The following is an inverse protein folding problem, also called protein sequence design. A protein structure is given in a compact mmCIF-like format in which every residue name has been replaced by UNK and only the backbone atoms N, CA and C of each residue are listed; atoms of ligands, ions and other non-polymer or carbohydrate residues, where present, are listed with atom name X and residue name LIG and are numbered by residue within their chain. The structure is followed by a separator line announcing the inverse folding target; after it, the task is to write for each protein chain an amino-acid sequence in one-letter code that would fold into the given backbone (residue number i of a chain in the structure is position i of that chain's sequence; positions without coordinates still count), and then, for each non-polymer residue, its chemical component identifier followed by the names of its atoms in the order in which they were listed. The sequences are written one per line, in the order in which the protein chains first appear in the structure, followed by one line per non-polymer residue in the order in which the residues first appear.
data_IF_930570875592
#
_entry.id   IF_930570875592
#
_cell.length_a   1.000
_cell.length_b   1.000
_cell.length_c   1.000
_cell.angle_alpha   90.00
_cell.angle_beta   90.00
_cell.angle_gamma   90.00
#
_symmetry.space_group_name_H-M   'P 1'
#
loop_
_entity.id
_entity.type
_entity.pdbx_description
1 polymer ?
#
# COMPACT_ATOMS: atom_id res chain seq x y z
N UNK A 1 7.30 19.46 -2.82
CA UNK A 1 6.25 18.78 -2.24
C UNK A 1 5.38 20.01 -1.82
N UNK A 2 4.29 20.30 -2.42
CA UNK A 2 3.44 21.42 -2.32
C UNK A 2 2.15 21.00 -1.37
N UNK A 3 2.45 21.72 -0.20
CA UNK A 3 1.16 21.28 0.38
C UNK A 3 -0.12 22.43 0.88
N UNK A 4 -1.28 22.29 0.37
CA UNK A 4 -2.49 22.84 0.38
C UNK A 4 -2.98 22.77 1.44
N UNK A 5 -3.33 23.67 2.82
CA UNK A 5 -3.87 23.58 3.95
C UNK A 5 -5.52 23.56 3.41
N UNK A 6 -6.71 22.59 3.30
CA UNK A 6 -7.68 22.81 2.41
C UNK A 6 -8.81 23.20 4.00
N UNK A 7 -8.56 23.15 4.71
CA UNK A 7 -9.44 23.69 6.09
C UNK A 7 -8.20 23.15 7.27
N UNK A 8 -8.68 24.06 8.55
CA UNK A 8 -8.20 23.37 9.67
C UNK A 8 -7.65 22.21 10.16
N UNK A 9 -6.54 21.32 10.08
CA UNK A 9 -6.30 20.44 10.40
C UNK A 9 -5.86 19.63 9.26
N UNK A 10 -6.62 19.89 7.99
CA UNK A 10 -6.61 19.19 7.08
C UNK A 10 -5.04 19.53 5.88
N UNK A 11 -4.37 18.26 5.45
CA UNK A 11 -3.35 19.09 4.56
C UNK A 11 -3.71 18.21 3.67
N UNK A 12 -3.56 18.69 2.38
CA UNK A 12 -3.55 18.33 1.13
C UNK A 12 -2.04 17.94 0.24
N UNK A 13 -1.54 16.55 0.30
CA UNK A 13 -0.25 16.10 -0.16
C UNK A 13 -0.34 15.86 -1.38
N UNK A 14 0.50 16.84 -2.46
CA UNK A 14 0.75 16.08 -3.75
C UNK A 14 1.97 15.36 -3.66
N UNK A 15 2.09 13.92 -4.33
CA UNK A 15 3.69 13.11 -4.57
C UNK A 15 3.51 13.18 -5.97
N UNK A 16 4.73 12.81 -6.40
CA UNK A 16 5.07 12.34 -8.14
C UNK A 16 5.26 10.82 -7.37
N UNK A 17 5.46 10.50 -8.54
CA UNK A 17 4.76 8.79 -8.38
C UNK A 17 6.90 8.14 -7.88
N UNK A 18 8.27 8.89 -8.82
CA UNK A 18 9.02 8.47 -7.77
C UNK A 18 9.17 8.73 -6.31
N UNK A 19 8.65 9.54 -5.90
CA UNK A 19 8.58 9.92 -4.47
C UNK A 19 8.01 8.89 -3.61
N UNK A 20 6.90 8.17 -3.73
CA UNK A 20 6.26 7.07 -3.26
C UNK A 20 6.90 5.40 -3.69
N UNK A 21 7.41 5.63 -5.13
CA UNK A 21 8.18 4.43 -5.28
C UNK A 21 9.22 3.77 -4.54
N UNK A 22 9.71 4.42 -3.57
CA UNK A 22 10.48 3.51 -2.73
C UNK A 22 9.61 3.26 -1.28
N UNK A 23 8.67 3.34 -1.12
CA UNK A 23 7.48 2.82 -0.19
C UNK A 23 6.32 1.50 -0.97
N UNK A 24 6.80 1.37 -1.94
CA UNK A 24 6.03 -0.10 -2.68
C UNK A 24 6.57 -0.89 -1.69
N UNK A 25 5.23 -1.98 -1.41
CA UNK A 25 5.55 -3.54 -1.27
C UNK A 25 5.56 -4.23 -2.02
N UNK A 26 6.87 -4.55 -2.62
CA UNK A 26 6.77 -5.72 -3.19
C UNK A 26 6.62 -7.52 -3.45
N UNK A 27 6.14 -7.62 -2.13
CA UNK A 27 5.63 -8.77 -2.02
C UNK A 27 4.33 -8.52 -1.89
N UNK A 28 3.38 -7.58 -1.54
CA UNK A 28 1.69 -7.57 -2.19
C UNK A 28 1.80 -7.72 -3.64
N UNK A 29 2.78 -6.76 -4.31
CA UNK A 29 2.35 -6.58 -5.71
C UNK A 29 2.99 -8.24 -6.75
N UNK A 30 4.35 -9.12 -6.27
CA UNK A 30 4.49 -10.38 -6.70
C UNK A 30 3.35 -11.20 -6.39
N UNK A 31 2.98 -11.78 -4.80
CA UNK A 31 1.20 -11.83 -4.22
C UNK A 31 0.50 -11.88 -5.33
N UNK A 32 -0.32 -10.04 -5.54
CA UNK A 32 -1.28 -10.39 -7.00
C UNK A 32 -1.23 -10.82 -7.56
N UNK A 33 0.24 -10.68 -8.60
CA UNK A 33 0.52 -11.87 -9.78
C UNK A 33 0.85 -13.29 -9.95
N UNK A 34 0.65 -13.51 -8.03
CA UNK A 34 0.80 -15.40 -8.13
C UNK A 34 2.07 -15.58 -7.94
N UNK A 35 2.97 -14.55 -7.69
CA UNK A 35 4.83 -15.24 -7.18
C UNK A 35 4.22 -15.58 -6.06
N UNK A 36 5.23 -16.24 -5.15
CA UNK A 36 5.75 -16.53 -3.86
C UNK A 36 6.30 -15.60 -3.19
N UNK A 37 6.14 -14.24 -1.96
CA UNK A 37 6.83 -13.50 -1.55
C UNK A 37 8.78 -13.48 -1.66
N UNK A 38 9.19 -14.82 -2.01
CA UNK A 38 10.67 -14.67 -1.88
C UNK A 38 11.13 -14.12 -3.02
N UNK A 39 10.26 -14.17 -4.41
CA UNK A 39 10.51 -13.16 -5.65
C UNK A 39 10.37 -12.18 -5.52
N UNK A 40 9.80 -11.42 -4.36
CA UNK A 40 9.32 -10.24 -4.48
C UNK A 40 12.03 -9.46 -4.13
N UNK A 41 11.96 -10.34 -3.15
CA UNK A 41 13.60 -9.58 -3.22
C UNK A 41 14.44 -9.37 -4.31
N UNK A 42 13.79 -9.42 -5.47
CA UNK A 42 14.43 -9.09 -7.18
C UNK A 42 14.79 -7.36 -6.50
N UNK A 43 13.51 -6.93 -5.95
CA UNK A 43 13.64 -5.42 -5.69
C UNK A 43 14.75 -4.50 -4.60
N UNK A 44 15.08 -5.06 -4.25
CA UNK A 44 16.20 -5.04 -3.59
C UNK A 44 17.64 -5.00 -4.40
N UNK A 45 17.42 -5.95 -5.33
CA UNK A 45 18.88 -6.32 -5.94
C UNK A 45 19.17 -5.39 -7.11
N UNK A 46 20.70 -5.01 -6.44
CA UNK A 46 20.98 -3.94 -7.71
C UNK A 46 20.65 -4.27 -8.96
N UNK A 47 20.47 -3.32 -9.88
CA UNK A 47 20.05 -3.24 -11.25
C UNK A 47 21.01 -3.69 -12.33
N UNK A 48 22.01 -3.93 -12.11
CA UNK A 48 23.30 -4.39 -13.17
C UNK A 48 23.00 -5.67 -13.09
N UNK A 49 23.18 -6.25 -14.79
CA UNK A 49 22.98 -7.84 -15.25
C UNK A 49 24.11 -8.44 -14.21
N UNK A 50 24.63 -8.39 -14.07
CA UNK A 50 25.90 -9.23 -13.27
C UNK A 50 24.85 -9.92 -11.90
N UNK A 51 24.24 -8.59 -10.99
CA UNK A 51 23.84 -8.74 -9.68
C UNK A 51 22.27 -9.68 -10.41
N UNK A 52 21.81 -9.20 -11.29
CA UNK A 52 20.30 -10.02 -11.64
C UNK A 52 20.83 -11.68 -11.85
N UNK A 53 21.81 -11.68 -12.76
CA UNK A 53 22.49 -12.95 -13.04
C UNK A 53 22.76 -13.57 -11.81
N UNK A 54 23.35 -13.45 -11.15
CA UNK A 54 23.85 -13.93 -9.88
C UNK A 54 22.50 -14.02 -9.02
N UNK A 55 21.33 -13.03 -8.19
CA UNK A 55 20.28 -13.46 -7.97
C UNK A 55 19.56 -14.74 -8.87
N UNK A 56 19.70 -15.19 -9.85
CA UNK A 56 19.09 -16.22 -10.80
C UNK A 56 19.54 -17.19 -10.30
N UNK A 57 20.80 -17.41 -10.06
CA UNK A 57 21.86 -18.60 -9.43
C UNK A 57 21.49 -19.12 -7.89
N UNK A 58 20.63 -18.15 -7.06
CA UNK A 58 20.24 -18.62 -5.81
C UNK A 58 19.21 -19.32 -5.72
N UNK A 59 18.52 -19.65 -7.03
CA UNK A 59 17.18 -20.56 -7.06
C UNK A 59 17.76 -21.88 -7.58
N UNK A 60 17.08 -23.23 -7.04
CA UNK A 60 16.84 -24.40 -7.75
C UNK A 60 16.83 -24.18 -9.39
N UNK A 61 17.28 -25.13 -9.94
CA UNK A 61 16.99 -25.12 -11.49
C UNK A 61 15.78 -25.06 -12.41
N UNK A 62 14.77 -26.15 -11.62
CA UNK A 62 12.96 -25.72 -11.70
C UNK A 62 12.51 -24.63 -11.54
N UNK A 63 13.47 -23.80 -10.53
CA UNK A 63 12.27 -22.73 -10.46
C UNK A 63 13.54 -20.93 -11.36
N UNK A 64 14.54 -21.41 -11.76
CA UNK A 64 15.40 -20.61 -12.64
C UNK A 64 13.93 -19.63 -13.67
N UNK A 65 12.99 -20.35 -14.13
CA UNK A 65 12.32 -19.59 -15.09
C UNK A 65 10.93 -18.91 -14.61
N UNK A 66 10.98 -19.54 -13.45
CA UNK A 66 9.86 -18.52 -12.94
C UNK A 66 10.44 -17.30 -11.96
N UNK A 67 11.65 -17.66 -11.39
CA UNK A 67 12.42 -16.71 -11.12
C UNK A 67 12.89 -15.48 -12.15
N UNK A 68 13.21 -15.73 -13.36
CA UNK A 68 13.28 -14.77 -14.52
C UNK A 68 12.08 -14.18 -15.38
N UNK A 69 10.74 -14.34 -14.97
CA UNK A 69 9.43 -14.18 -15.25
C UNK A 69 8.98 -13.06 -13.98
N UNK A 70 9.64 -13.43 -12.97
CA UNK A 70 9.25 -12.34 -11.94
C UNK A 70 10.63 -11.01 -12.43
N UNK A 71 11.21 -11.56 -12.37
CA UNK A 71 12.72 -10.38 -12.72
C UNK A 71 11.96 -9.70 -13.73
N UNK A 72 11.31 -10.14 -14.90
CA UNK A 72 10.86 -9.60 -16.05
C UNK A 72 9.53 -8.34 -15.52
N UNK A 73 8.66 -9.38 -14.90
CA UNK A 73 7.81 -8.57 -14.42
C UNK A 73 7.93 -7.41 -13.43
N UNK A 74 8.99 -7.42 -12.78
CA UNK A 74 9.73 -6.36 -12.17
C UNK A 74 10.18 -5.33 -12.65
N UNK A 75 11.17 -5.38 -13.37
CA UNK A 75 11.74 -4.56 -14.97
C UNK A 75 10.05 -3.70 -15.55
N UNK A 76 9.57 -4.27 -15.87
CA UNK A 76 8.09 -3.99 -16.79
C UNK A 76 7.10 -3.01 -15.75
N UNK A 77 7.20 -3.08 -14.45
CA UNK A 77 6.45 -2.56 -13.32
C UNK A 77 7.14 -1.15 -13.00
N UNK A 78 8.68 -1.18 -13.01
CA UNK A 78 9.42 0.09 -12.77
C UNK A 78 9.46 1.10 -14.26
N UNK A 79 9.36 0.62 -15.05
CA UNK A 79 9.45 1.41 -16.48
C UNK A 79 7.78 1.83 -16.41
N UNK A 80 6.84 0.92 -16.68
CA UNK A 80 5.77 1.80 -16.25
C UNK A 80 5.37 2.88 -15.32
N UNK A 81 6.12 2.64 -13.67
CA UNK A 81 6.46 3.78 -12.94
C UNK A 81 7.16 4.67 -13.43
N UNK A 82 8.71 4.66 -14.02
CA UNK A 82 9.12 6.09 -14.97
C UNK A 82 8.34 6.82 -15.75
N UNK A 83 7.33 5.62 -16.35
CA UNK A 83 6.59 7.00 -17.39
C UNK A 83 5.23 7.65 -17.02
N UNK A 84 4.49 6.48 -15.64
CA UNK A 84 3.59 7.47 -15.46
C UNK A 84 4.03 8.86 -14.36
N UNK A 85 5.13 8.64 -14.01
CA UNK A 85 6.27 9.79 -13.14
C UNK A 85 6.14 11.04 -14.28
N UNK A 86 5.80 11.06 -15.12
CA UNK A 86 5.80 12.51 -16.02
C UNK A 86 4.48 12.66 -16.00
N UNK A 87 3.46 12.03 -15.66
CA UNK A 87 2.43 12.41 -16.14
C UNK A 87 0.49 12.83 -15.35
N UNK A 88 1.31 11.48 -14.35
CA UNK A 88 0.67 11.43 -12.63
C UNK A 88 0.83 12.08 -11.75
N UNK A 89 0.06 12.63 -10.44
CA UNK A 89 0.44 12.86 -9.75
C UNK A 89 -0.25 12.20 -8.67
N UNK A 90 -0.02 11.92 -7.17
CA UNK A 90 -1.38 11.38 -6.27
C UNK A 90 -1.31 12.22 -5.10
N UNK A 91 -2.94 12.65 -5.08
CA UNK A 91 -3.27 13.51 -4.00
C UNK A 91 -3.29 12.42 -3.19
N UNK A 92 -2.98 13.33 -1.91
CA UNK A 92 -3.97 12.57 -0.45
C UNK A 92 -4.10 13.58 0.23
N UNK A 93 -5.25 13.27 0.94
CA UNK A 93 -5.86 14.39 2.27
C UNK A 93 -5.33 13.70 3.17
N UNK A 94 -4.56 13.90 4.20
CA UNK A 94 -4.35 13.39 5.89
C UNK A 94 -4.67 14.37 7.03
N UNK A 95 -4.91 13.67 7.93
CA UNK A 95 -5.23 14.27 9.63
C UNK A 95 -4.88 13.54 10.23
N UNK A 96 -4.29 14.11 11.61
CA UNK A 96 -4.40 13.47 12.72
C UNK A 96 -5.59 14.29 13.28
N UNK A 97 -6.09 12.82 14.33
CA UNK A 97 -7.68 13.24 14.87
C UNK A 97 -7.34 12.75 16.27
N UNK A 98 -7.78 13.20 17.73
CA UNK A 98 -7.83 12.47 18.14
C UNK A 98 -9.16 11.73 18.23
N UNK A 99 -8.82 10.08 18.92
CA UNK A 99 -10.00 8.99 18.69
C UNK A 99 -9.92 8.45 20.30
N UNK A 100 -11.10 7.62 20.50
CA UNK A 100 -10.92 6.64 21.31
C UNK A 100 -11.57 5.28 21.35
N UNK A 101 -11.59 4.28 21.50
CA UNK A 101 -12.06 3.06 21.00
C UNK A 101 -13.74 2.93 22.26
N UNK A 102 -14.84 2.38 21.87
CA UNK A 102 -16.35 2.46 22.74
C UNK A 102 -16.52 1.05 22.34
N UNK A 103 -15.88 -0.34 23.27
CA UNK A 103 -16.55 -1.15 22.43
C UNK A 103 -15.84 -1.71 20.82
N UNK A 104 -16.99 -1.83 20.15
CA UNK A 104 -15.86 -2.41 18.41
C UNK A 104 -16.30 -1.03 18.18
N UNK A 105 -17.14 0.97 18.71
CA UNK A 105 -16.93 1.96 17.74
C UNK A 105 -15.54 2.50 18.12
N UNK A 106 -14.76 3.24 16.73
CA UNK A 106 -14.29 4.23 16.83
C UNK A 106 -14.56 5.98 17.52
N UNK A 107 -14.62 6.40 18.56
CA UNK A 107 -15.22 7.59 18.55
C UNK A 107 -14.00 8.73 18.17
N UNK A 108 -14.45 9.21 16.74
CA UNK A 108 -13.16 10.44 16.26
C UNK A 108 -13.24 11.63 16.45
N UNK A 109 -13.09 12.89 16.99
CA UNK A 109 -13.42 14.17 17.04
C UNK A 109 -14.78 14.54 17.37
N UNK A 110 -15.62 13.27 18.64
CA UNK A 110 -17.24 13.45 18.24
C UNK A 110 -18.02 12.49 17.33
N UNK A 111 -17.14 12.16 16.08
CA UNK A 111 -18.14 11.50 15.42
C UNK A 111 -17.96 10.10 15.51
N UNK A 112 -18.87 9.38 15.84
CA UNK A 112 -18.75 7.93 15.75
C UNK A 112 -18.60 6.48 14.87
N UNK A 113 -17.90 5.79 14.59
CA UNK A 113 -17.72 5.03 13.39
C UNK A 113 -17.85 3.53 14.11
N UNK A 114 -18.65 3.13 13.48
CA UNK A 114 -18.46 1.92 13.86
C UNK A 114 -18.14 0.69 13.18
N UNK A 115 -17.55 -0.11 13.90
CA UNK A 115 -16.51 -1.15 13.06
C UNK A 115 -16.69 -2.29 13.31
N UNK A 116 -16.69 -3.04 12.17
CA UNK A 116 -17.07 -4.82 12.33
C UNK A 116 -15.74 -5.67 12.82
N UNK A 117 -16.19 -6.03 13.53
CA UNK A 117 -15.39 -7.19 14.80
C UNK A 117 -15.27 -8.22 13.42
N UNK A 118 -13.87 -8.96 13.67
CA UNK A 118 -13.78 -10.34 12.83
C UNK A 118 -14.74 -11.45 13.19
N UNK A 119 -15.14 -12.11 12.00
CA UNK A 119 -16.10 -13.57 12.10
C UNK A 119 -16.11 -14.25 12.02
N UNK A 120 -14.64 -14.21 11.24
CA UNK A 120 -14.23 -15.60 10.87
C UNK A 120 -12.71 -16.09 12.27
N UNK A 121 -13.35 -17.59 12.95
CA UNK A 121 -11.49 -17.85 13.70
C UNK A 121 -10.49 -17.79 13.46
N UNK A 122 -9.48 -17.25 13.68
CA UNK A 122 -8.34 -17.12 13.35
C UNK A 122 -8.06 -18.62 13.73
N UNK A 123 -6.70 -19.24 12.73
CA UNK A 123 -6.66 -20.54 12.81
C UNK A 123 -5.34 -21.39 13.88
N UNK A 124 -5.15 -20.16 14.59
CA UNK A 124 -4.63 -20.17 16.00
C UNK A 124 -5.32 -20.62 17.09
N UNK A 125 -6.85 -20.22 16.87
CA UNK A 125 -7.86 -19.73 18.33
C UNK A 125 -7.83 -18.63 18.94
N UNK A 126 -6.69 -17.79 17.79
CA UNK A 126 -6.70 -16.15 18.60
C UNK A 126 -8.11 -15.63 19.07
N UNK A 127 -7.84 -14.48 19.49
CA UNK A 127 -9.10 -13.76 19.59
C UNK A 127 -9.77 -13.06 18.25
N UNK A 128 -11.15 -12.92 18.12
CA UNK A 128 -11.81 -11.77 16.86
C UNK A 128 -11.21 -10.37 17.53
N UNK A 129 -10.32 -10.28 16.54
CA UNK A 129 -10.12 -9.11 16.71
C UNK A 129 -10.96 -7.65 15.63
N UNK A 130 -10.98 -6.28 16.24
CA UNK A 130 -11.34 -5.25 15.58
C UNK A 130 -10.62 -4.17 15.62
N UNK A 131 -10.03 -3.22 14.88
CA UNK A 131 -9.54 -2.05 14.53
C UNK A 131 -9.83 -1.02 16.14
N UNK A 132 -10.75 -1.42 16.66
CA UNK A 132 -11.21 -0.28 17.58
C UNK A 132 -10.24 -1.04 18.55
N UNK A 133 -9.79 -2.59 18.79
CA UNK A 133 -9.14 -2.77 20.06
C UNK A 133 -7.53 -2.40 19.87
N UNK A 134 -6.66 -1.84 18.69
CA UNK A 134 -5.50 -1.14 19.26
C UNK A 134 -5.48 0.26 19.51
N UNK A 135 -7.11 0.74 19.48
CA UNK A 135 -6.82 2.24 20.17
C UNK A 135 -7.05 2.57 21.89
N UNK A 136 -6.88 3.39 22.38
CA UNK A 136 -6.80 3.69 23.53
C UNK A 136 -8.58 3.89 24.15
N UNK A 137 -8.97 2.84 24.92
CA UNK A 137 -10.66 2.86 25.38
C UNK A 137 -10.64 4.00 25.92
N UNK A 138 -12.08 4.71 25.85
CA UNK A 138 -12.77 5.88 25.82
C UNK A 138 -12.83 6.06 27.59
N UNK A 139 -13.02 4.89 28.31
CA UNK A 139 -12.94 4.32 30.14
C UNK A 139 -11.04 5.09 30.37
N UNK A 140 -10.02 5.07 29.71
CA UNK A 140 -9.00 5.65 30.30
C UNK A 140 -8.76 6.94 30.67
N UNK A 141 -9.60 7.49 30.25
CA UNK A 141 -9.69 9.19 30.05
C UNK A 141 -8.74 9.82 29.13
N UNK A 142 -8.37 9.19 28.58
CA UNK A 142 -7.14 10.00 27.85
C UNK A 142 -7.00 10.11 26.37
N UNK A 143 -6.87 10.69 24.90
CA UNK A 143 -7.38 10.24 23.68
C UNK A 143 -5.81 9.60 23.33
N UNK A 144 -6.16 8.83 22.11
CA UNK A 144 -5.08 8.71 21.35
C UNK A 144 -5.13 9.08 20.18
N UNK A 145 -4.36 9.03 19.59
CA UNK A 145 -4.08 9.86 17.78
C UNK A 145 -4.29 8.47 16.67
N UNK A 146 -5.26 8.67 15.93
CA UNK A 146 -4.97 8.28 14.91
C UNK A 146 -5.38 8.71 13.31
N UNK A 147 -4.80 8.77 12.46
CA UNK A 147 -4.17 8.88 11.39
C UNK A 147 -5.44 8.49 10.26
N UNK A 148 -6.37 9.95 9.28
CA UNK A 148 -6.83 9.67 8.85
C UNK A 148 -6.44 10.24 7.48
N UNK A 149 -6.64 9.00 6.73
CA UNK A 149 -6.18 9.98 5.08
C UNK A 149 -7.29 9.36 3.62
N UNK A 150 -7.10 10.08 2.66
CA UNK A 150 -7.85 9.21 1.39
C UNK A 150 -6.36 10.02 0.39
N UNK A 151 -6.20 8.95 -0.39
CA UNK A 151 -5.99 9.10 -1.64
C UNK A 151 -6.48 8.80 -2.70
N UNK A 152 -6.27 9.50 -4.12
CA UNK A 152 -6.36 9.71 -5.39
C UNK A 152 -5.20 9.94 -6.28
N UNK A 153 -5.92 9.17 -7.83
CA UNK A 153 -4.76 9.42 -8.78
C UNK A 153 -5.74 10.72 -9.67
N UNK A 154 -4.45 11.18 -10.73
CA UNK A 154 -5.66 12.11 -11.94
C UNK A 154 -6.44 11.40 -12.49
N UNK A 155 -7.84 11.67 -12.75
CA UNK A 155 -8.63 11.19 -13.50
C UNK A 155 -8.38 10.60 -14.63
N UNK A 156 -7.03 11.18 -15.94
CA UNK A 156 -6.14 11.46 -16.63
C UNK A 156 -5.46 9.92 -17.12
N UNK A 157 -4.99 9.50 -15.68
CA UNK A 157 -4.39 8.26 -15.14
C UNK A 157 -5.65 6.89 -15.70
N UNK A 158 -6.77 6.98 -15.06
CA UNK A 158 -7.45 5.93 -15.40
C UNK A 158 -8.21 6.10 -17.00
N UNK A 159 -8.55 7.24 -17.27
CA UNK A 159 -8.90 7.05 -18.79
C UNK A 159 -7.52 6.13 -19.91
N UNK A 160 -5.96 6.94 -19.87
CA UNK A 160 -4.93 6.19 -20.20
C UNK A 160 -5.04 4.13 -19.91
N UNK A 161 -5.67 3.89 -18.98
CA UNK A 161 -5.12 2.97 -18.71
C UNK A 161 -6.69 2.07 -18.40
N UNK A 162 -8.05 2.51 -18.68
CA UNK A 162 -8.95 1.72 -18.86
C UNK A 162 -9.18 0.91 -20.02
N UNK A 163 -8.44 1.08 -21.25
CA UNK A 163 -8.29 -0.17 -22.39
C UNK A 163 -7.17 -1.27 -22.50
N UNK A 164 -6.21 -1.37 -21.20
CA UNK A 164 -5.40 -2.10 -20.88
C UNK A 164 -5.80 -2.89 -19.54
N UNK A 165 -6.66 -3.90 -19.74
CA UNK A 165 -6.58 -5.01 -18.34
C UNK A 165 -5.54 -5.31 -17.50
N UNK A 166 -4.16 -5.50 -17.92
CA UNK A 166 -3.35 -5.15 -17.50
C UNK A 166 -2.67 -4.28 -16.44
N UNK A 167 -2.78 -2.87 -17.15
CA UNK A 167 -2.24 -1.80 -16.80
C UNK A 167 -2.71 -1.17 -15.61
N UNK A 168 -4.73 -1.54 -16.05
CA UNK A 168 -5.76 -1.05 -14.92
C UNK A 168 -5.54 -1.88 -13.60
N UNK A 169 -5.02 -2.98 -13.71
CA UNK A 169 -4.93 -3.87 -12.39
C UNK A 169 -3.45 -3.56 -11.71
N UNK A 170 -2.54 -2.67 -12.62
CA UNK A 170 -0.61 -2.68 -11.99
C UNK A 170 -1.24 -0.92 -11.19
N UNK A 171 -2.21 -0.09 -11.60
CA UNK A 171 -2.19 0.64 -11.04
C UNK A 171 -2.59 1.05 -9.44
N UNK A 172 -3.94 0.24 -9.64
CA UNK A 172 -4.87 0.51 -8.43
C UNK A 172 -4.17 -0.34 -7.36
N UNK A 173 -3.23 -1.66 -7.51
CA UNK A 173 -2.28 -2.85 -6.86
C UNK A 173 -1.36 -2.02 -5.98
N UNK A 174 -0.87 -0.57 -7.13
CA UNK A 174 0.58 0.12 -6.55
C UNK A 174 -0.11 0.77 -5.21
N UNK A 175 -1.22 1.34 -5.22
CA UNK A 175 -1.93 2.40 -4.40
C UNK A 175 -2.42 1.90 -3.23
N UNK A 176 -3.33 0.03 -3.13
CA UNK A 176 -3.77 -0.34 -1.89
C UNK A 176 -3.12 -0.67 -1.48
N UNK A 177 -1.77 -0.94 -1.84
CA UNK A 177 -0.76 -2.17 -0.82
C UNK A 177 -0.11 -0.84 -0.27
N UNK A 178 -0.03 0.36 -0.68
CA UNK A 178 0.37 1.55 0.28
C UNK A 178 -0.35 1.89 1.52
N UNK A 179 -1.47 1.20 1.43
CA UNK A 179 -2.52 0.87 2.46
C UNK A 179 -2.07 0.04 3.88
N UNK A 180 -1.86 -1.01 3.22
CA UNK A 180 -1.43 -2.36 4.25
C UNK A 180 -0.65 -2.34 5.33
N UNK A 181 0.71 -0.88 5.85
CA UNK A 181 1.67 -1.15 6.45
C UNK A 181 1.25 -0.30 7.73
N UNK A 182 0.63 0.12 8.13
CA UNK A 182 0.70 1.02 8.75
C UNK A 182 -0.82 0.30 10.41
N UNK A 183 -0.18 -1.14 10.23
CA UNK A 183 -0.64 -1.64 11.57
C UNK A 183 0.14 -2.64 11.89
#
# INVERSE_FOLDING_TARGET
MKRTILAPGHELLSYRIHEVTPYINWIYFFHAWGFQPRFAAIANIHGCDSCRALWLTTFPEEERTKASEAMQLFKEANRMLDRLDETISIHCIFRLCQANADGDNLLIEGTTFPLLRQQAPQPDGGPFLCLSDFVRPLSSGTPDIVGLFASTISEEAEETYKSDPYKHLLVPVSYTHLRAHET
#
